data_IF_180738292175
#
_entry.id   IF_180738292175
#
_cell.length_a   1.000
_cell.length_b   1.000
_cell.length_c   1.000
_cell.angle_alpha   90.00
_cell.angle_beta   90.00
_cell.angle_gamma   90.00
#
_symmetry.space_group_name_H-M   'P 1'
#
loop_
_entity.id
_entity.type
_entity.pdbx_description
1 polymer ?
#
# COMPACT_ATOMS: atom_id res chain seq x y z
N UNK A 1 12.49 -13.84 -7.06
CA UNK A 1 12.81 -12.89 -5.68
C UNK A 1 11.64 -12.85 -5.34
N UNK A 2 11.57 -12.98 -3.59
CA UNK A 2 10.39 -12.44 -3.21
C UNK A 2 10.04 -11.04 -2.45
N UNK A 3 8.76 -10.52 -2.49
CA UNK A 3 8.45 -9.56 -2.46
C UNK A 3 8.75 -8.27 -1.85
N UNK A 4 9.38 -9.02 -0.23
CA UNK A 4 9.50 -8.29 1.09
C UNK A 4 11.20 -7.95 0.71
N UNK A 5 12.04 -8.35 -0.15
CA UNK A 5 13.35 -8.62 -0.05
C UNK A 5 13.76 -6.73 -1.11
N UNK A 6 12.60 -6.93 -2.26
CA UNK A 6 12.82 -5.96 -3.39
C UNK A 6 11.91 -4.33 -2.73
N UNK A 7 10.95 -4.74 -1.53
CA UNK A 7 9.76 -3.94 -1.42
C UNK A 7 9.43 -3.71 0.20
N UNK A 8 10.45 -3.60 0.72
CA UNK A 8 10.46 -3.91 2.20
C UNK A 8 10.11 -2.43 2.78
N UNK A 9 8.64 -2.67 3.46
CA UNK A 9 8.47 -1.70 4.14
C UNK A 9 7.82 -0.60 3.41
N UNK A 10 6.71 -0.79 2.20
CA UNK A 10 6.14 0.12 1.61
C UNK A 10 4.76 -0.49 1.13
N UNK A 11 4.44 0.56 -0.01
CA UNK A 11 3.14 0.45 -0.68
C UNK A 11 3.16 -0.08 -2.36
N UNK A 12 3.39 -0.99 -2.96
CA UNK A 12 3.35 -1.30 -3.98
C UNK A 12 2.03 -0.93 -5.29
N UNK A 13 2.44 -0.96 -6.14
CA UNK A 13 1.37 -0.60 -7.33
C UNK A 13 1.94 -1.18 -8.67
N UNK A 14 1.13 -2.50 -9.46
CA UNK A 14 1.49 -2.76 -10.78
C UNK A 14 1.47 -1.71 -11.54
N UNK A 15 2.28 -1.05 -12.77
CA UNK A 15 2.26 -0.39 -13.73
C UNK A 15 1.07 -1.21 -14.81
N UNK A 16 1.89 -2.50 -14.99
CA UNK A 16 1.19 -3.40 -16.03
C UNK A 16 0.66 -4.58 -15.53
N UNK A 17 -0.01 -5.36 -16.38
CA UNK A 17 -0.79 -6.56 -16.20
C UNK A 17 0.13 -7.93 -15.97
N UNK A 18 1.36 -7.47 -16.44
CA UNK A 18 2.55 -8.24 -16.35
C UNK A 18 3.26 -8.25 -14.95
N UNK A 19 3.29 -7.24 -14.26
CA UNK A 19 3.77 -6.70 -13.22
C UNK A 19 2.85 -7.21 -12.15
N UNK A 20 1.46 -6.80 -12.26
CA UNK A 20 0.72 -7.48 -11.26
C UNK A 20 0.46 -9.03 -10.98
N UNK A 21 0.60 -10.05 -12.42
CA UNK A 21 0.38 -11.15 -12.13
C UNK A 21 2.03 -12.01 -11.25
N UNK A 22 3.25 -11.40 -12.09
CA UNK A 22 4.12 -11.52 -11.19
C UNK A 22 4.42 -11.15 -9.71
N UNK A 23 3.83 -9.88 -8.97
CA UNK A 23 3.47 -9.77 -7.44
C UNK A 23 2.41 -10.72 -7.13
N UNK A 24 1.01 -10.97 -7.44
CA UNK A 24 0.21 -12.33 -7.67
C UNK A 24 0.57 -13.34 -6.74
N UNK A 25 1.60 -13.68 -7.85
CA UNK A 25 2.16 -15.33 -7.96
C UNK A 25 3.35 -15.44 -7.01
N UNK A 26 3.87 -14.41 -6.56
CA UNK A 26 5.41 -13.90 -5.87
C UNK A 26 6.51 -14.50 -6.20
N UNK A 27 6.29 -14.44 -7.11
CA UNK A 27 7.69 -15.34 -8.70
C UNK A 27 7.94 -13.52 -9.67
N UNK A 28 8.76 -12.81 -8.92
CA UNK A 28 9.41 -11.60 -9.60
C UNK A 28 10.71 -12.08 -10.42
N UNK A 29 10.00 -11.76 -11.53
CA UNK A 29 11.74 -12.09 -12.58
C UNK A 29 11.30 -10.62 -13.23
N UNK A 30 12.60 -9.92 -13.46
CA UNK A 30 12.95 -8.87 -13.49
C UNK A 30 13.15 -8.70 -15.68
N UNK A 31 12.46 -7.66 -15.81
CA UNK A 31 12.22 -6.33 -15.07
C UNK A 31 10.48 -6.07 -14.65
N UNK A 32 10.38 -5.80 -13.56
CA UNK A 32 9.07 -5.51 -12.85
C UNK A 32 8.67 -3.58 -12.62
N UNK A 33 7.27 -3.46 -13.53
CA UNK A 33 7.45 -1.90 -13.98
C UNK A 33 5.75 -1.61 -12.68
N UNK A 34 6.77 -0.81 -11.30
CA UNK A 34 6.06 -1.08 -10.39
C UNK A 34 6.19 0.82 -10.17
N UNK A 35 4.94 1.08 -9.06
CA UNK A 35 4.96 2.34 -8.77
C UNK A 35 5.37 1.80 -6.83
N UNK A 36 6.35 2.49 -6.41
CA UNK A 36 6.54 1.92 -5.07
C UNK A 36 6.77 3.04 -3.87
N UNK A 37 5.77 3.33 -2.93
CA UNK A 37 5.37 4.12 -2.19
C UNK A 37 6.08 3.90 -0.74
N UNK A 38 7.29 3.93 -0.06
CA UNK A 38 8.36 3.58 1.01
C UNK A 38 8.11 4.48 2.13
N UNK A 39 8.58 3.25 3.22
CA UNK A 39 8.63 3.71 4.98
C UNK A 39 9.43 3.39 5.00
N UNK A 40 10.97 4.05 5.00
CA UNK A 40 12.27 3.54 5.09
C UNK A 40 12.46 3.49 6.31
N UNK A 41 11.88 4.68 7.21
CA UNK A 41 12.78 4.97 8.86
C UNK A 41 11.58 4.45 9.65
N UNK A 42 12.23 3.51 10.64
CA UNK A 42 11.74 3.19 11.39
C UNK A 42 10.97 4.20 12.65
N UNK A 43 11.24 5.39 12.97
CA UNK A 43 10.75 6.10 13.37
C UNK A 43 9.43 6.63 12.57
N UNK A 44 9.43 6.81 11.35
CA UNK A 44 8.10 6.70 10.31
C UNK A 44 7.68 5.92 10.12
N UNK A 45 7.58 4.62 10.50
CA UNK A 45 6.42 3.51 10.20
C UNK A 45 6.29 3.75 11.61
N UNK A 46 6.82 3.89 12.95
CA UNK A 46 5.81 3.67 14.26
C UNK A 46 5.09 4.88 14.66
N UNK A 47 5.60 6.01 13.49
CA UNK A 47 4.62 7.50 13.70
C UNK A 47 3.56 6.73 12.84
N UNK A 48 3.51 6.24 12.15
CA UNK A 48 2.51 5.87 10.70
C UNK A 48 1.38 4.73 11.47
N UNK A 49 2.07 4.29 12.05
CA UNK A 49 1.17 2.93 12.67
C UNK A 49 0.65 3.22 13.61
N UNK A 50 1.46 4.33 15.08
CA UNK A 50 0.58 4.49 16.23
C UNK A 50 -0.62 5.80 15.78
N UNK A 51 -0.81 6.01 14.57
CA UNK A 51 -1.91 7.12 14.05
C UNK A 51 -2.96 5.84 13.82
N UNK A 52 -3.19 4.84 14.09
CA UNK A 52 -4.34 3.67 13.68
C UNK A 52 -4.58 3.84 11.84
N UNK A 53 -3.94 4.00 11.06
CA UNK A 53 -4.21 4.10 9.89
C UNK A 53 -4.55 3.01 8.94
N UNK A 54 -3.39 1.98 9.68
CA UNK A 54 -3.46 0.82 8.69
C UNK A 54 -4.82 0.38 9.27
N UNK A 55 -5.23 0.03 10.42
CA UNK A 55 -6.35 -0.60 10.90
C UNK A 55 -7.81 0.38 10.85
N UNK A 56 -7.41 1.39 10.56
CA UNK A 56 -8.78 2.22 9.22
C UNK A 56 -9.28 1.21 8.42
N UNK A 57 -8.19 1.13 7.34
CA UNK A 57 -8.30 0.55 6.35
C UNK A 57 -8.43 -0.74 6.44
N UNK A 58 -7.90 -1.15 7.12
CA UNK A 58 -8.64 -2.82 7.76
C UNK A 58 -9.65 -3.11 7.82
N UNK A 59 -10.00 -2.50 8.87
CA UNK A 59 -11.88 -2.59 9.18
C UNK A 59 -12.69 -1.96 8.06
N UNK A 60 -12.37 -1.10 7.10
CA UNK A 60 -13.29 -0.39 6.26
C UNK A 60 -13.18 -1.28 5.27
N UNK A 61 -12.19 -2.40 5.02
CA UNK A 61 -12.14 -2.99 3.55
C UNK A 61 -12.11 -4.31 4.05
N UNK A 62 -12.04 -4.51 5.31
CA UNK A 62 -12.02 -6.36 5.76
C UNK A 62 -10.81 -7.17 5.51
N UNK A 63 -9.41 -6.19 5.06
CA UNK A 63 -8.37 -6.26 5.33
C UNK A 63 -7.42 -6.73 6.26
N UNK A 64 -6.16 -7.11 6.52
CA UNK A 64 -5.08 -7.55 7.49
C UNK A 64 -4.15 -7.13 7.04
N UNK A 65 -3.86 -5.63 6.98
CA UNK A 65 -2.47 -5.15 6.79
C UNK A 65 -2.13 -5.59 8.30
N UNK A 66 -0.84 -5.84 8.10
CA UNK A 66 -0.17 -6.12 9.42
C UNK A 66 1.11 -6.38 9.13
N UNK A 67 2.83 -5.74 10.00
CA UNK A 67 4.03 -6.09 10.25
C UNK A 67 4.48 -7.12 9.82
N UNK A 68 3.54 -8.22 9.49
CA UNK A 68 4.14 -9.57 9.64
C UNK A 68 3.86 -10.50 7.94
N UNK A 69 2.88 -10.28 7.51
CA UNK A 69 2.57 -10.54 5.96
C UNK A 69 1.91 -9.73 5.43
N UNK A 70 2.47 -9.74 3.29
CA UNK A 70 1.65 -8.81 2.41
C UNK A 70 0.59 -8.98 2.59
N UNK A 71 -0.35 -8.01 2.40
CA UNK A 71 -1.85 -7.15 2.32
C UNK A 71 -1.78 -6.94 0.98
N UNK A 72 -2.90 -7.94 0.58
CA UNK A 72 -3.18 -7.15 -1.28
C UNK A 72 -4.82 -6.74 -1.39
N UNK A 73 -4.74 -5.67 -1.67
CA UNK A 73 -5.67 -4.49 -1.51
C UNK A 73 -6.53 -4.98 -2.84
N UNK A 74 -7.49 -5.67 -3.50
CA UNK A 74 -8.40 -5.40 -4.65
C UNK A 74 -8.72 -4.50 -4.90
N UNK A 75 -8.54 -4.16 -6.33
CA UNK A 75 -8.86 -2.84 -7.04
C UNK A 75 -10.52 -2.28 -6.44
N UNK A 76 -11.68 -3.34 -6.53
CA UNK A 76 -12.94 -3.03 -6.34
C UNK A 76 -12.96 -2.32 -4.60
N UNK A 77 -11.77 -3.01 -3.95
CA UNK A 77 -11.95 -2.05 -2.69
C UNK A 77 -11.00 -0.19 -2.06
N UNK A 78 -10.73 -0.37 -3.54
CA UNK A 78 -9.48 0.74 -3.45
C UNK A 78 -10.59 2.33 -2.80
N UNK A 79 -11.41 2.13 -3.32
CA UNK A 79 -12.28 3.57 -3.08
C UNK A 79 -12.81 3.52 -1.56
N UNK A 80 -13.34 2.28 -1.20
CA UNK A 80 -13.46 1.87 0.55
C UNK A 80 -11.72 2.54 1.19
N UNK A 81 -11.20 2.10 0.97
CA UNK A 81 -9.50 2.55 1.68
C UNK A 81 -8.92 4.20 1.17
N UNK A 82 -9.45 4.51 0.21
CA UNK A 82 -9.08 5.98 0.16
C UNK A 82 -9.98 6.95 1.37
N UNK A 83 -11.39 6.31 1.43
CA UNK A 83 -12.41 7.25 2.02
C UNK A 83 -11.82 6.96 3.64
N UNK A 84 -11.44 5.68 4.00
CA UNK A 84 -10.69 5.68 5.37
C UNK A 84 -10.07 6.49 5.34
N UNK A 85 -8.94 6.27 4.44
CA UNK A 85 -7.48 7.54 4.73
C UNK A 85 -7.92 9.06 4.94
N UNK A 86 -8.68 9.25 4.36
CA UNK A 86 -9.36 10.83 4.59
C UNK A 86 -10.17 11.29 5.63
N UNK A 87 -10.88 10.23 6.42
CA UNK A 87 -11.74 10.16 7.70
C UNK A 87 -10.69 10.33 8.78
N UNK A 88 -9.53 9.18 8.42
CA UNK A 88 -8.56 8.89 9.58
C UNK A 88 -7.23 10.24 9.72
N UNK A 89 -7.06 10.76 8.93
CA UNK A 89 -5.94 11.75 8.26
C UNK A 89 -5.36 12.05 9.75
N UNK A 90 -3.61 11.73 9.88
CA UNK A 90 -3.11 12.25 11.10
C UNK A 90 -3.14 13.80 10.78
N UNK A 91 -2.51 14.42 11.76
CA UNK A 91 -1.93 15.92 11.51
C UNK A 91 -0.50 16.25 11.45
N UNK A 92 -0.10 14.95 11.92
CA UNK A 92 1.63 15.83 11.68
C UNK A 92 1.93 15.59 10.11
N UNK A 93 2.72 16.37 9.72
CA UNK A 93 3.57 16.62 8.67
C UNK A 93 3.40 15.58 7.58
N UNK A 94 4.35 15.02 8.30
CA UNK A 94 5.32 13.86 7.74
C UNK A 94 4.03 12.34 7.15
N UNK A 95 3.00 12.36 7.86
CA UNK A 95 2.35 11.57 7.84
C UNK A 95 0.96 11.95 6.98
N UNK A 96 0.78 13.66 7.20
CA UNK A 96 0.32 13.82 6.01
C UNK A 96 0.41 13.66 4.68
N UNK A 97 1.75 13.92 4.48
CA UNK A 97 2.64 13.99 2.79
C UNK A 97 2.68 12.37 2.50
N UNK A 98 2.10 11.69 3.32
CA UNK A 98 2.04 10.18 3.19
C UNK A 98 1.14 9.86 2.88
N UNK A 99 -0.34 9.90 3.59
CA UNK A 99 -1.20 9.93 3.31
C UNK A 99 -1.83 10.58 1.53
N UNK A 100 -1.62 11.95 1.51
CA UNK A 100 -1.46 12.38 0.44
C UNK A 100 -0.84 11.46 -0.66
N UNK A 101 0.15 11.24 -0.58
CA UNK A 101 0.89 10.39 -1.70
C UNK A 101 -0.25 8.65 -1.64
N UNK A 102 0.09 8.24 -0.71
CA UNK A 102 -0.98 7.16 -0.70
C UNK A 102 -2.28 6.75 -1.23
N UNK A 103 -2.83 8.16 -0.81
CA UNK A 103 -4.43 8.71 -1.56
C UNK A 103 -4.13 8.71 -3.13
N UNK A 104 -3.47 8.82 -3.71
CA UNK A 104 -2.69 8.75 -5.26
C UNK A 104 -2.39 7.75 -5.60
N UNK A 105 -1.46 7.08 -4.82
CA UNK A 105 -1.53 5.83 -5.07
C UNK A 105 -2.31 5.02 -5.76
N UNK A 106 -3.60 4.83 -4.18
CA UNK A 106 -4.75 3.76 -4.61
C UNK A 106 -5.87 4.72 -5.84
N UNK A 107 -5.67 5.91 -6.09
CA UNK A 107 -6.67 6.45 -6.74
C UNK A 107 -6.41 6.11 -8.47
N UNK A 108 -4.98 6.12 -8.66
CA UNK A 108 -4.80 5.56 -9.75
C UNK A 108 -4.92 4.29 -9.94
N UNK A 109 -4.20 3.28 -8.86
CA UNK A 109 -4.96 2.14 -9.01
C UNK A 109 -6.03 1.77 -9.33
N UNK A 110 -7.06 2.62 -8.76
CA UNK A 110 -8.37 2.39 -8.88
C UNK A 110 -8.80 2.97 -10.49
N UNK A 111 -8.56 3.79 -10.84
CA UNK A 111 -8.77 4.15 -12.25
C UNK A 111 -8.31 3.57 -13.14
N UNK A 112 -7.02 2.51 -12.94
CA UNK A 112 -6.35 1.57 -13.50
C UNK A 112 -6.96 -0.23 -13.42
N UNK A 113 -7.92 0.00 -12.66
CA UNK A 113 -8.54 -1.22 -12.14
C UNK A 113 -7.33 -2.48 -11.71
N UNK A 114 -6.08 -1.83 -11.18
CA UNK A 114 -5.30 -3.01 -10.11
C UNK A 114 -5.15 -2.90 -8.93
N UNK A 115 -4.26 -3.78 -8.19
CA UNK A 115 -4.65 -4.07 -6.53
C UNK A 115 -3.02 -3.76 -6.64
N UNK A 116 -3.36 -3.29 -5.16
CA UNK A 116 -2.60 -2.66 -4.08
C UNK A 116 -1.63 -3.64 -3.22
N UNK A 117 -0.61 -3.55 -2.92
CA UNK A 117 0.09 -4.30 -2.22
C UNK A 117 0.62 -3.64 -1.23
N UNK A 118 0.57 -4.15 -0.08
CA UNK A 118 1.27 -3.46 1.12
C UNK A 118 2.01 -4.52 1.68
N UNK A 119 2.89 -4.10 1.70
CA UNK A 119 4.74 -4.93 1.89
C UNK A 119 4.94 -4.43 3.21
N UNK A 120 5.07 -4.53 4.31
CA UNK A 120 5.36 -4.06 5.67
C UNK A 120 6.26 -4.69 6.65
#
# INVERSE_FOLDING_TARGET
MQLPALFRRGVVRPLDDHAERQLLQFSIEAPLRVEWLPILEDPFFDEIWGTGLFQRINQACGTNISDYEEEILPAPTLQTAIAAIRTGRPSGRLSDEFCQQLEALLTDAAVTNRSVFFVM
#
